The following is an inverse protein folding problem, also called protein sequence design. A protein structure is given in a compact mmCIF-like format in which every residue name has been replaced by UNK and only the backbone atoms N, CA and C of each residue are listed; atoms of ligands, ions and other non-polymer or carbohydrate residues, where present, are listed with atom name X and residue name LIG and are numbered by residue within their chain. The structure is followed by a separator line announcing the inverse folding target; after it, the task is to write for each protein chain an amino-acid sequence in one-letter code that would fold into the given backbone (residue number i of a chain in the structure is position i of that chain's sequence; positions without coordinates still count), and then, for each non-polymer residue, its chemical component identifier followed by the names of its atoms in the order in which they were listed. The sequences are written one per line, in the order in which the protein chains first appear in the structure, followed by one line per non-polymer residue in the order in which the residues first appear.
data_IF_965669085532
#
_entry.id   IF_965669085532
#
_cell.length_a   1.000
_cell.length_b   1.000
_cell.length_c   1.000
_cell.angle_alpha   90.00
_cell.angle_beta   90.00
_cell.angle_gamma   90.00
#
_symmetry.space_group_name_H-M   'P 1'
#
loop_
_entity.id
_entity.type
_entity.pdbx_description
1 polymer ?
#
# COMPACT_ATOMS: atom_id res chain seq x y z
N UNK A 1 7.28 -10.91 -7.90
CA UNK A 1 5.80 -10.16 -7.89
C UNK A 1 5.43 -9.09 -7.14
N UNK A 2 4.36 -8.56 -7.08
CA UNK A 2 4.06 -7.50 -6.29
C UNK A 2 2.92 -7.08 -5.86
N UNK A 3 2.53 -7.22 -4.71
CA UNK A 3 0.91 -7.07 -3.96
C UNK A 3 0.71 -6.08 -3.92
N UNK A 4 -0.50 -5.15 -4.50
CA UNK A 4 -1.00 -4.16 -4.34
C UNK A 4 -3.02 -4.53 -3.18
N UNK A 5 -2.69 -3.89 -2.30
CA UNK A 5 -3.66 -3.93 -1.33
C UNK A 5 -4.24 -2.40 -1.83
N UNK A 6 -5.86 -2.75 -2.26
CA UNK A 6 -6.76 -1.83 -2.76
C UNK A 6 -7.91 -1.98 -2.14
N UNK A 7 -8.27 -0.74 -1.23
CA UNK A 7 -9.50 -0.44 -1.50
C UNK A 7 -10.89 -1.02 -2.14
N UNK A 8 -11.69 -2.40 -1.53
CA UNK A 8 -12.78 -3.22 -1.95
C UNK A 8 -13.58 -1.76 -3.02
N UNK A 9 -13.72 -0.51 -2.40
CA UNK A 9 -14.61 0.44 -2.84
C UNK A 9 -13.85 1.20 -3.93
N UNK A 10 -12.52 1.00 -4.28
CA UNK A 10 -11.46 1.70 -5.50
C UNK A 10 -11.02 1.11 -6.31
N UNK A 11 -10.97 -0.35 -5.79
CA UNK A 11 -10.16 -1.19 -6.54
C UNK A 11 -10.40 -1.31 -8.35
N UNK A 12 -11.61 -1.15 -8.64
CA UNK A 12 -11.60 -0.76 -9.99
C UNK A 12 -11.56 0.16 -10.90
N UNK A 13 -11.08 1.47 -9.59
CA UNK A 13 -10.26 2.44 -10.41
C UNK A 13 -8.63 2.18 -11.17
N UNK A 14 -8.00 1.26 -10.57
CA UNK A 14 -7.15 0.97 -11.01
C UNK A 14 -6.89 0.81 -12.43
N UNK A 15 -5.23 1.52 -12.54
CA UNK A 15 -4.70 1.36 -14.11
C UNK A 15 -4.50 0.22 -14.17
N UNK A 16 -4.31 -0.13 -15.97
CA UNK A 16 -3.54 -1.00 -15.81
C UNK A 16 -1.95 -1.33 -15.30
N UNK A 17 -1.49 -2.13 -14.41
CA UNK A 17 -0.53 -2.49 -13.39
C UNK A 17 0.77 -2.93 -14.32
N UNK A 18 0.13 -3.69 -15.44
CA UNK A 18 1.49 -4.23 -15.96
C UNK A 18 1.69 -5.74 -15.42
N UNK A 19 2.52 -6.86 -15.78
CA UNK A 19 2.48 -7.81 -15.45
C UNK A 19 3.04 -8.15 -14.43
N UNK A 20 3.10 -9.53 -13.25
CA UNK A 20 3.40 -9.38 -12.18
C UNK A 20 3.00 -8.94 -10.66
N UNK A 21 2.10 -8.08 -11.03
CA UNK A 21 1.31 -7.93 -10.25
C UNK A 21 -0.39 -8.41 -9.81
N UNK A 22 -0.21 -8.49 -8.22
CA UNK A 22 -1.60 -9.18 -7.74
C UNK A 22 -2.07 -8.15 -7.17
N UNK A 23 -3.21 -7.67 -7.58
CA UNK A 23 -3.98 -6.79 -6.38
C UNK A 23 -5.14 -7.71 -5.76
N UNK A 24 -5.16 -7.46 -4.36
CA UNK A 24 -6.24 -7.31 -3.27
C UNK A 24 -6.83 -6.48 -2.90
N UNK A 25 -8.19 -6.96 -3.02
CA UNK A 25 -9.05 -5.82 -2.67
C UNK A 25 -9.55 -5.88 -1.31
N UNK A 26 -9.63 -5.26 -0.20
CA UNK A 26 -9.43 -5.23 1.31
C UNK A 26 -10.71 -4.71 1.80
N UNK A 27 -11.82 -4.94 2.33
CA UNK A 27 -13.22 -4.54 2.90
C UNK A 27 -12.41 -3.54 4.37
N UNK A 28 -11.57 -4.04 4.75
CA UNK A 28 -11.29 -3.29 6.13
C UNK A 28 -10.00 -3.91 6.70
N UNK A 29 -9.62 -3.35 7.79
CA UNK A 29 -8.12 -3.46 8.43
C UNK A 29 -7.62 -4.57 8.70
N UNK A 30 -8.81 -5.80 8.75
CA UNK A 30 -8.30 -7.47 8.87
C UNK A 30 -7.73 -7.95 8.29
N UNK A 31 -8.69 -8.08 6.63
CA UNK A 31 -8.60 -7.98 5.65
C UNK A 31 -6.86 -7.89 4.88
N UNK A 32 -6.78 -6.17 5.06
CA UNK A 32 -5.55 -5.68 4.59
C UNK A 32 -4.30 -6.78 5.75
N UNK A 33 -4.77 -6.45 6.69
CA UNK A 33 -3.60 -7.63 7.67
C UNK A 33 -3.10 -9.08 7.25
N UNK A 34 -4.37 -9.56 6.73
CA UNK A 34 -4.36 -10.40 6.79
C UNK A 34 -3.77 -10.89 4.96
N UNK A 35 -4.00 -10.00 4.44
CA UNK A 35 -2.87 -10.07 2.66
C UNK A 35 -2.04 -9.80 2.61
N UNK A 36 -1.26 -8.62 3.81
CA UNK A 36 -0.44 -8.35 3.89
C UNK A 36 0.49 -9.56 4.53
N UNK A 37 -0.20 -10.32 5.77
CA UNK A 37 0.68 -11.05 6.16
C UNK A 37 1.47 -12.35 5.82
N UNK A 38 -0.29 -12.40 4.28
CA UNK A 38 0.15 -14.08 3.87
C UNK A 38 1.27 -13.84 2.69
N UNK A 39 1.74 -12.49 2.60
CA UNK A 39 2.36 -12.14 1.13
C UNK A 39 3.81 -12.31 1.77
N UNK A 40 5.30 -12.55 0.86
CA UNK A 40 6.46 -12.47 1.46
C UNK A 40 6.72 -11.55 -0.03
N UNK A 41 6.17 -11.14 -1.07
CA UNK A 41 6.46 -9.92 -1.86
C UNK A 41 6.41 -8.86 -1.63
N UNK A 42 7.26 -7.82 -2.33
CA UNK A 42 7.01 -6.56 -2.40
C UNK A 42 5.85 -6.08 -2.19
N UNK A 43 5.22 -5.22 -2.08
CA UNK A 43 4.06 -4.44 -1.60
C UNK A 43 3.31 -2.84 -1.34
N UNK A 44 2.44 -2.93 -1.92
CA UNK A 44 1.39 -1.49 -2.14
C UNK A 44 0.46 -1.51 -1.26
N UNK A 45 0.35 -0.47 -0.46
CA UNK A 45 -0.81 -0.30 0.41
C UNK A 45 -1.22 1.08 0.38
N UNK A 46 -2.91 1.08 -0.97
CA UNK A 46 -3.29 2.00 -0.57
C UNK A 46 -4.33 2.24 0.30
N UNK A 47 -3.78 3.04 1.46
CA UNK A 47 -4.56 3.31 2.95
C UNK A 47 -5.96 4.14 2.80
N UNK A 48 -6.33 4.47 1.51
CA UNK A 48 -7.59 5.22 1.84
C UNK A 48 -8.64 4.25 2.35
N UNK A 49 -8.90 3.16 1.95
CA UNK A 49 -9.85 2.16 2.62
C UNK A 49 -9.66 1.97 4.08
N UNK A 50 -8.87 2.52 4.58
CA UNK A 50 -8.61 2.18 6.22
C UNK A 50 -8.86 3.59 7.10
N UNK A 51 -9.49 3.33 8.19
CA UNK A 51 -9.48 4.21 9.09
C UNK A 51 -8.45 5.09 9.57
N UNK A 52 -8.89 6.25 10.21
CA UNK A 52 -7.57 6.98 10.39
C UNK A 52 -6.49 6.42 11.71
N UNK A 53 -7.06 5.55 12.02
CA UNK A 53 -6.20 4.44 13.92
C UNK A 53 -5.95 3.38 13.30
N UNK A 54 -6.44 3.16 12.02
CA UNK A 54 -6.34 1.49 11.44
C UNK A 54 -5.07 1.15 10.89
N UNK A 55 -4.25 3.13 9.96
CA UNK A 55 -2.63 2.55 9.47
C UNK A 55 -1.68 2.51 10.63
N UNK A 56 -1.97 2.77 11.67
CA UNK A 56 -1.23 2.84 12.91
C UNK A 56 -0.83 1.03 13.53
N UNK A 57 -1.79 0.49 13.15
CA UNK A 57 -2.28 -1.06 14.16
C UNK A 57 -1.63 -1.79 12.68
N UNK A 58 -1.87 -1.66 11.20
CA UNK A 58 -0.69 -2.41 10.30
C UNK A 58 1.00 -1.98 10.72
N UNK A 59 1.59 -0.92 11.39
CA UNK A 59 2.97 -0.53 10.96
C UNK A 59 3.41 -1.86 11.57
N UNK A 60 3.16 -2.59 12.84
CA UNK A 60 4.05 -4.04 13.27
C UNK A 60 4.25 -4.67 12.29
N UNK A 61 2.83 -5.20 11.29
CA UNK A 61 3.01 -5.96 10.08
C UNK A 61 3.77 -5.58 9.22
N UNK A 62 3.88 -4.39 8.69
CA UNK A 62 4.75 -3.92 7.92
C UNK A 62 6.14 -4.06 8.33
N UNK A 63 6.78 -3.58 9.26
CA UNK A 63 7.49 -3.76 10.29
C UNK A 63 8.44 -5.23 10.13
N UNK A 64 7.38 -6.44 10.08
CA UNK A 64 7.88 -7.49 10.11
C UNK A 64 7.95 -8.49 8.96
N UNK A 65 7.54 -7.45 8.01
CA UNK A 65 8.12 -8.06 6.36
C UNK A 65 9.63 -7.81 6.42
N UNK A 66 10.21 -8.90 5.31
CA UNK A 66 11.53 -8.31 4.30
C UNK A 66 11.17 -7.83 3.58
N UNK A 67 10.21 -7.91 2.54
CA UNK A 67 9.69 -7.36 1.65
C UNK A 67 9.49 -6.08 1.69
N UNK A 68 9.54 -4.70 0.48
CA UNK A 68 9.31 -3.21 0.54
C UNK A 68 8.25 -3.79 0.51
N UNK A 69 7.78 -2.34 1.51
CA UNK A 69 6.37 -1.75 1.37
C UNK A 69 6.10 -0.25 0.98
N UNK A 70 5.44 0.34 0.68
CA UNK A 70 5.11 1.45 -0.26
C UNK A 70 3.46 2.08 0.08
N UNK A 71 3.48 2.95 0.75
CA UNK A 71 1.99 3.51 1.15
C UNK A 71 1.49 4.25 0.09
N UNK A 72 0.66 4.14 -0.47
CA UNK A 72 -0.11 5.13 -1.34
C UNK A 72 -1.48 5.78 -0.53
N UNK A 73 -1.27 6.93 -1.03
CA UNK A 73 -2.94 8.01 -0.49
C UNK A 73 -3.36 8.83 -1.48
N UNK A 74 -4.81 8.91 -1.37
CA UNK A 74 -5.14 10.05 -2.20
C UNK A 74 -4.75 11.68 -1.49
N UNK A 75 -4.98 11.52 -0.42
CA UNK A 75 -5.05 13.00 0.13
C UNK A 75 -3.28 13.29 0.29
N UNK A 76 -3.12 14.50 -0.12
CA UNK A 76 -1.35 14.96 0.48
C UNK A 76 -1.31 15.37 1.60
N UNK A 77 -0.54 14.33 1.80
CA UNK A 77 0.32 14.83 3.05
C UNK A 77 0.96 15.72 3.83
N UNK A 78 0.27 16.29 4.78
CA UNK A 78 0.67 17.62 5.01
C UNK A 78 2.50 17.77 5.99
N UNK A 79 2.82 16.68 5.66
CA UNK A 79 4.46 16.39 6.02
C UNK A 79 4.78 16.74 7.85
N UNK A 80 3.64 16.89 8.76
CA UNK A 80 3.45 17.02 9.88
C UNK A 80 2.94 16.38 10.86
N UNK A 81 1.38 15.69 10.66
CA UNK A 81 1.02 14.57 10.89
C UNK A 81 1.70 13.38 11.17
N UNK A 82 2.24 13.00 12.57
CA UNK A 82 2.68 11.50 12.67
C UNK A 82 1.93 10.40 11.93
N UNK A 83 2.03 9.47 10.95
CA UNK A 83 1.93 8.44 10.88
C UNK A 83 2.92 6.88 11.46
N UNK A 84 2.47 6.27 11.99
CA UNK A 84 3.17 5.16 11.94
C UNK A 84 3.29 4.32 10.86
N UNK A 85 2.60 3.97 9.83
CA UNK A 85 2.38 3.08 8.99
C UNK A 85 3.65 3.51 7.70
N UNK A 86 3.35 5.02 7.62
CA UNK A 86 4.21 5.62 6.55
C UNK A 86 5.73 5.64 7.22
N UNK A 87 6.25 5.63 8.40
CA UNK A 87 7.27 5.30 9.02
C UNK A 87 7.84 4.14 8.85
N UNK A 88 6.79 3.11 8.51
CA UNK A 88 6.88 1.57 8.70
C UNK A 88 7.21 1.03 7.30
N UNK A 89 6.82 2.09 6.48
CA UNK A 89 7.54 1.82 4.89
C UNK A 89 7.94 1.98 4.26
N UNK A 90 8.73 1.97 2.98
CA UNK A 90 9.52 2.30 2.16
C UNK A 90 9.41 3.95 1.52
N UNK A 91 7.89 4.24 1.60
CA UNK A 91 7.96 5.43 0.86
C UNK A 91 6.43 5.60 0.90
N UNK A 92 6.07 6.84 1.00
CA UNK A 92 5.01 7.31 0.59
C UNK A 92 4.90 8.12 -0.69
N UNK A 93 3.37 7.52 -1.31
CA UNK A 93 3.00 8.30 -2.57
C UNK A 93 1.38 8.82 -2.07
N UNK A 94 1.83 10.19 -2.10
CA UNK A 94 0.31 11.38 -1.79
C UNK A 94 0.07 11.88 -3.00
N UNK A 95 -1.34 12.49 -2.94
CA UNK A 95 -1.69 12.96 -3.59
C UNK A 95 -2.52 12.70 -4.89
N UNK A 96 -2.50 11.79 -5.62
CA UNK A 96 -2.67 10.96 -6.63
C UNK A 96 -3.25 9.35 -6.83
N UNK A 97 -3.49 9.09 -5.32
CA UNK A 97 -4.98 7.87 -5.04
C UNK A 97 -4.03 6.81 -6.42
N UNK A 98 -5.50 5.98 -7.32
CA UNK A 98 -4.88 5.27 -7.99
C UNK A 98 -3.72 5.28 -8.89
N UNK A 99 -3.54 6.56 -9.50
CA UNK A 99 -2.21 6.83 -10.45
C UNK A 99 -1.13 6.42 -9.40
N UNK A 100 -1.30 7.11 -7.85
CA UNK A 100 0.20 6.76 -7.34
C UNK A 100 0.38 4.91 -6.94
N UNK A 101 -0.75 4.28 -7.17
CA UNK A 101 -0.25 2.84 -7.52
C UNK A 101 0.45 2.67 -8.49
N UNK A 102 0.23 3.01 -9.35
CA UNK A 102 0.89 2.56 -10.56
C UNK A 102 2.16 3.23 -10.66
N UNK A 103 2.69 4.02 -10.24
CA UNK A 103 3.85 4.81 -9.71
C UNK A 103 5.07 3.85 -8.92
N UNK A 104 4.12 3.71 -7.50
CA UNK A 104 4.32 2.94 -6.65
C UNK A 104 5.45 1.69 -7.13
N UNK A 105 4.16 0.99 -7.90
CA UNK A 105 4.59 -0.38 -8.63
C UNK A 105 6.20 -0.24 -9.52
N UNK A 106 5.95 0.67 -10.39
CA UNK A 106 7.09 0.95 -11.12
C UNK A 106 8.20 1.23 -10.40
N UNK A 107 7.89 1.86 -9.11
CA UNK A 107 9.45 2.11 -8.28
C UNK A 107 9.90 1.17 -7.76
N UNK A 108 8.96 0.28 -7.64
CA UNK A 108 9.10 -1.28 -6.60
C UNK A 108 9.95 -2.41 -7.44
N UNK A 109 9.22 -2.61 -8.98
CA UNK A 109 10.09 -2.97 -9.61
C UNK A 109 11.47 -2.60 -10.43
N UNK A 110 11.32 -1.48 -10.16
CA UNK A 110 13.16 -0.94 -10.56
C UNK A 110 13.85 -1.49 -9.60
N UNK A 111 13.29 -1.55 -8.10
CA UNK A 111 14.17 -1.58 -7.32
C UNK A 111 15.08 -3.54 -6.98
N UNK A 112 13.77 -3.81 -7.90
CA UNK A 112 13.42 -5.46 -7.99
C UNK A 112 14.10 -6.06 -9.20
N UNK A 113 15.10 -5.37 -10.11
CA UNK A 113 15.64 -5.67 -11.00
C UNK A 113 17.25 -5.06 -10.51
#
# INVERSE_FOLDING_TARGET
MIVVLAPAMHADELPDLGPGVRVVAYAGLADAIGALSDSAESAVVWSDGLFEDDPTEMAPFVRARGAATVEVRSRVWDGRTPSHLSAACRGVISGFGANGVKRAVELLRAENN
#
